data_IF_607661642982
#
_entry.id   IF_607661642982
#
_cell.length_a   1.000
_cell.length_b   1.000
_cell.length_c   1.000
_cell.angle_alpha   90.00
_cell.angle_beta   90.00
_cell.angle_gamma   90.00
#
_symmetry.space_group_name_H-M   'P 1'
#
loop_
_entity.id
_entity.type
_entity.pdbx_description
1 polymer ?
#
# COMPACT_ATOMS: atom_id res chain seq x y z
N UNK A 1 -14.24 -23.97 12.20
CA UNK A 1 -15.09 -24.55 10.89
C UNK A 1 -16.39 -25.22 11.35
N UNK A 2 -17.49 -24.80 10.39
CA UNK A 2 -18.47 -25.25 10.98
C UNK A 2 -18.59 -26.88 10.24
N UNK A 3 -19.39 -27.21 10.97
CA UNK A 3 -20.39 -28.77 11.01
C UNK A 3 -21.50 -28.86 10.49
N UNK A 4 -21.74 -28.19 9.32
CA UNK A 4 -22.77 -28.37 8.64
C UNK A 4 -22.86 -29.33 7.54
N UNK A 5 -23.44 -30.30 7.42
CA UNK A 5 -23.21 -31.40 6.54
C UNK A 5 -24.04 -30.45 5.48
N UNK A 6 -23.38 -30.86 3.98
CA UNK A 6 -23.88 -30.38 2.27
C UNK A 6 -25.04 -31.40 2.07
N UNK A 7 -26.10 -31.20 2.32
CA UNK A 7 -26.96 -31.73 1.64
C UNK A 7 -27.11 -32.10 0.32
N UNK A 8 -26.19 -31.42 -0.77
CA UNK A 8 -26.42 -31.97 -2.41
C UNK A 8 -25.10 -32.20 -2.63
N UNK A 9 -24.63 -33.28 -3.15
CA UNK A 9 -23.27 -33.74 -3.50
C UNK A 9 -22.91 -32.91 -4.77
N UNK A 10 -21.43 -32.47 -4.82
CA UNK A 10 -20.97 -31.75 -5.61
C UNK A 10 -20.67 -32.42 -7.26
N UNK A 11 -20.99 -31.14 -7.72
CA UNK A 11 -21.47 -31.96 -9.17
C UNK A 11 -19.74 -31.51 -10.11
N UNK A 12 -19.16 -33.18 -9.78
CA UNK A 12 -17.92 -32.95 -10.26
C UNK A 12 -17.89 -33.92 -11.50
N UNK A 13 -17.63 -33.26 -13.04
CA UNK A 13 -17.59 -33.34 -14.30
C UNK A 13 -15.79 -34.39 -14.05
N UNK A 14 -15.79 -35.62 -14.15
CA UNK A 14 -14.69 -36.30 -14.47
C UNK A 14 -14.84 -36.31 -16.09
N UNK A 15 -13.18 -36.31 -16.77
CA UNK A 15 -13.19 -36.58 -17.87
C UNK A 15 -13.54 -35.45 -19.14
N UNK A 16 -14.58 -34.23 -18.62
CA UNK A 16 -15.34 -33.22 -19.54
C UNK A 16 -14.30 -32.52 -19.68
N UNK A 17 -13.04 -32.40 -19.49
CA UNK A 17 -11.95 -31.40 -19.92
C UNK A 17 -10.74 -31.50 -20.68
N UNK A 18 -10.58 -30.70 -21.83
CA UNK A 18 -9.31 -31.27 -22.53
C UNK A 18 -7.84 -30.60 -21.30
N UNK A 19 -7.46 -31.10 -21.13
CA UNK A 19 -5.97 -30.84 -20.99
C UNK A 19 -5.22 -29.67 -21.47
N UNK A 20 -5.32 -28.12 -21.44
CA UNK A 20 -4.75 -27.58 -22.53
C UNK A 20 -3.65 -26.44 -21.61
N UNK A 21 -2.42 -26.60 -21.89
CA UNK A 21 -1.72 -25.72 -21.14
C UNK A 21 -1.42 -24.37 -20.85
N UNK A 22 -2.10 -23.51 -19.93
CA UNK A 22 -2.05 -22.64 -19.27
C UNK A 22 -1.38 -21.29 -20.27
N UNK A 23 -2.37 -20.96 -21.47
CA UNK A 23 -1.96 -19.63 -22.43
C UNK A 23 -2.66 -18.82 -22.00
N UNK A 24 -1.51 -17.68 -21.30
CA UNK A 24 -2.21 -16.35 -21.17
C UNK A 24 -2.54 -15.56 -22.20
N UNK A 25 -3.93 -15.03 -21.78
CA UNK A 25 -4.64 -14.38 -22.98
C UNK A 25 -3.20 -13.08 -23.08
N UNK A 26 -3.38 -12.87 -24.58
CA UNK A 26 -2.49 -11.95 -25.68
C UNK A 26 -2.80 -10.63 -24.18
N UNK A 27 -2.15 -10.02 -23.58
CA UNK A 27 -2.11 -8.77 -23.23
C UNK A 27 -2.40 -7.87 -24.15
N UNK A 28 -3.17 -7.14 -24.54
CA UNK A 28 -3.54 -5.83 -25.37
C UNK A 28 -3.08 -4.94 -24.23
N UNK A 29 -1.53 -4.56 -24.79
CA UNK A 29 -0.79 -3.68 -23.97
C UNK A 29 0.50 -4.05 -24.49
N UNK A 30 0.90 -3.69 -25.45
CA UNK A 30 2.26 -3.55 -25.94
C UNK A 30 2.83 -2.45 -25.54
N UNK A 31 3.98 -2.87 -24.23
CA UNK A 31 4.63 -2.32 -23.64
C UNK A 31 5.69 -1.29 -24.90
N UNK A 32 5.61 -0.01 -24.05
CA UNK A 32 6.11 0.84 -24.97
C UNK A 32 7.57 0.33 -25.80
N UNK A 33 7.90 0.92 -27.03
CA UNK A 33 8.90 0.90 -26.89
C UNK A 33 9.90 1.25 -26.24
N UNK A 34 11.68 0.30 -26.18
CA UNK A 34 12.81 0.92 -25.45
C UNK A 34 12.94 2.16 -25.87
N UNK A 35 13.03 3.52 -25.11
CA UNK A 35 13.60 4.71 -25.15
C UNK A 35 14.61 4.61 -26.38
N UNK A 36 14.60 5.73 -27.05
CA UNK A 36 15.39 5.68 -28.24
C UNK A 36 17.05 6.74 -27.09
N UNK A 37 18.18 5.93 -26.98
CA UNK A 37 18.94 6.23 -26.57
C UNK A 37 20.27 6.32 -27.65
N UNK A 38 21.35 7.23 -27.40
CA UNK A 38 22.64 6.91 -28.17
C UNK A 38 23.23 5.85 -27.10
N UNK A 39 23.23 4.63 -27.50
CA UNK A 39 23.68 3.19 -27.02
C UNK A 39 24.87 3.16 -26.60
N UNK A 40 26.17 4.02 -27.42
CA UNK A 40 27.44 3.76 -26.31
C UNK A 40 27.48 4.70 -25.46
N UNK A 41 26.95 6.26 -25.59
CA UNK A 41 26.95 7.17 -24.54
C UNK A 41 26.72 6.62 -23.47
N UNK A 42 25.32 6.19 -23.60
CA UNK A 42 24.35 5.65 -22.18
C UNK A 42 25.28 4.34 -22.17
N UNK A 43 25.59 3.83 -22.48
CA UNK A 43 26.05 2.55 -21.94
C UNK A 43 27.77 2.71 -20.68
N UNK A 44 28.33 3.77 -21.53
CA UNK A 44 29.75 4.37 -20.82
C UNK A 44 28.92 5.10 -19.42
N UNK A 45 27.90 6.41 -19.77
CA UNK A 45 27.35 6.58 -18.62
C UNK A 45 27.04 5.72 -17.31
N UNK A 46 26.07 4.89 -17.77
CA UNK A 46 25.76 3.61 -16.75
C UNK A 46 27.35 2.63 -16.48
N UNK A 47 28.17 2.26 -17.14
CA UNK A 47 29.19 1.72 -16.77
C UNK A 47 29.89 2.29 -15.63
N UNK A 48 30.27 3.63 -15.49
CA UNK A 48 30.65 4.92 -14.60
C UNK A 48 29.63 4.71 -13.28
N UNK A 49 28.89 4.97 -13.27
CA UNK A 49 27.73 5.27 -12.26
C UNK A 49 27.38 3.91 -11.61
N UNK A 50 27.17 2.78 -11.98
CA UNK A 50 26.99 1.37 -12.37
C UNK A 50 28.14 1.14 -11.19
N UNK A 51 29.48 1.37 -11.99
CA UNK A 51 31.06 1.09 -11.37
C UNK A 51 31.53 1.58 -9.71
N UNK A 52 31.11 3.32 -9.90
CA UNK A 52 30.94 3.55 -8.73
C UNK A 52 30.23 3.21 -7.57
N UNK A 53 29.02 2.83 -8.12
CA UNK A 53 28.33 2.17 -7.13
C UNK A 53 28.65 0.82 -6.10
N UNK A 54 29.30 -0.11 -6.98
CA UNK A 54 30.07 -1.33 -6.91
C UNK A 54 31.11 -1.23 -6.30
N UNK A 55 32.14 0.02 -6.47
CA UNK A 55 33.11 0.30 -5.62
C UNK A 55 33.28 0.77 -4.08
N UNK A 56 32.17 1.46 -3.91
CA UNK A 56 31.33 1.98 -2.95
C UNK A 56 30.85 0.85 -2.52
N UNK A 57 29.88 -0.06 -2.51
CA UNK A 57 29.42 -1.61 -2.15
C UNK A 57 30.95 -2.32 -1.58
N UNK A 58 31.50 -2.41 -2.51
CA UNK A 58 32.96 -3.33 -1.93
C UNK A 58 34.05 -2.54 -0.65
N UNK A 59 33.48 -1.37 -0.51
CA UNK A 59 34.12 -0.77 0.74
C UNK A 59 33.47 -0.88 1.76
N UNK A 60 32.27 -0.69 1.77
CA UNK A 60 31.20 -1.35 2.57
C UNK A 60 31.52 -2.63 2.90
N UNK A 61 31.03 -3.93 2.23
CA UNK A 61 31.86 -5.05 2.11
C UNK A 61 32.62 -5.23 2.99
N UNK A 62 33.42 -5.18 2.47
CA UNK A 62 35.08 -4.72 3.41
C UNK A 62 35.16 -4.19 4.62
N UNK A 63 33.98 -3.09 5.53
CA UNK A 63 34.22 -2.69 6.50
C UNK A 63 33.20 -3.49 7.30
N UNK A 64 32.68 -4.79 6.70
CA UNK A 64 31.35 -5.58 7.69
C UNK A 64 32.19 -5.50 9.08
N UNK A 65 31.39 -5.68 10.38
CA UNK A 65 31.88 -6.07 11.17
C UNK A 65 31.82 -7.98 11.58
N UNK A 66 32.83 -8.63 11.24
CA UNK A 66 32.67 -10.21 11.72
C UNK A 66 31.70 -10.07 12.89
N UNK A 67 31.64 -9.67 13.73
CA UNK A 67 30.97 -10.32 14.81
C UNK A 67 29.25 -9.62 14.90
N UNK A 68 29.18 -8.86 13.92
CA UNK A 68 27.50 -9.06 13.66
C UNK A 68 27.00 -9.39 12.15
N UNK A 69 27.95 -9.58 11.29
CA UNK A 69 27.63 -9.99 9.51
C UNK A 69 26.62 -11.45 10.28
N UNK A 70 25.51 -11.40 9.33
CA UNK A 70 24.93 -12.57 9.47
C UNK A 70 23.98 -12.16 7.87
N UNK A 71 23.73 -14.15 7.57
CA UNK A 71 23.26 -14.31 6.00
C UNK A 71 24.37 -14.15 4.81
N UNK A 72 24.00 -13.94 3.82
CA UNK A 72 24.31 -14.22 2.56
C UNK A 72 25.47 -12.24 2.31
N UNK A 73 26.69 -12.20 2.14
CA UNK A 73 27.11 -11.44 1.92
C UNK A 73 26.65 -10.39 0.45
N UNK A 74 26.24 -8.97 0.82
CA UNK A 74 25.86 -8.48 -0.47
C UNK A 74 25.08 -6.90 0.08
N UNK A 75 25.16 -6.47 -1.37
CA UNK A 75 24.73 -4.97 -1.78
C UNK A 75 23.32 -4.18 -2.13
N UNK A 76 22.79 -2.96 -1.27
CA UNK A 76 21.64 -2.86 -2.48
C UNK A 76 22.07 -1.58 -3.26
N UNK A 77 21.69 -1.93 -4.44
CA UNK A 77 21.76 -0.86 -5.83
C UNK A 77 20.07 -0.08 -6.09
N UNK A 78 20.16 1.11 -5.82
CA UNK A 78 18.83 1.78 -5.94
C UNK A 78 18.55 2.59 -8.00
N UNK A 79 18.10 1.84 -8.61
CA UNK A 79 17.57 2.33 -9.66
C UNK A 79 16.93 3.38 -10.02
N UNK A 80 17.24 4.33 -10.95
CA UNK A 80 16.22 5.55 -10.92
C UNK A 80 15.78 4.92 -12.45
N UNK A 81 14.66 5.59 -12.78
CA UNK A 81 13.60 5.33 -13.96
C UNK A 81 12.93 6.09 -14.25
N UNK A 82 12.30 6.59 -15.53
CA UNK A 82 10.86 7.26 -15.11
C UNK A 82 9.74 6.58 -15.34
N UNK A 83 8.88 7.00 -14.70
CA UNK A 83 7.29 6.66 -14.38
C UNK A 83 6.85 5.96 -15.34
N UNK A 84 6.23 6.66 -16.46
CA UNK A 84 6.45 5.76 -17.49
C UNK A 84 6.75 4.45 -17.99
N UNK A 85 7.87 4.50 -17.56
CA UNK A 85 8.93 3.32 -18.36
C UNK A 85 9.43 2.32 -16.56
N UNK A 86 8.36 1.89 -15.90
CA UNK A 86 7.88 1.05 -15.24
C UNK A 86 8.03 -0.46 -15.52
N UNK A 87 8.08 -1.05 -16.44
CA UNK A 87 8.37 -2.25 -17.40
C UNK A 87 9.38 -2.79 -16.87
N UNK A 88 10.42 -1.86 -16.92
CA UNK A 88 12.16 -2.16 -16.83
C UNK A 88 12.18 -2.83 -15.18
N UNK A 89 11.23 -2.52 -14.33
CA UNK A 89 11.16 -3.15 -13.14
C UNK A 89 11.04 -4.64 -13.38
N UNK A 90 10.21 -5.43 -13.97
CA UNK A 90 10.64 -6.84 -14.46
C UNK A 90 11.89 -7.30 -14.66
N UNK A 91 13.22 -7.00 -15.22
CA UNK A 91 13.98 -7.31 -15.32
C UNK A 91 15.71 -6.77 -14.20
N UNK A 92 14.75 -6.09 -13.40
CA UNK A 92 15.69 -6.34 -12.02
C UNK A 92 16.28 -7.00 -10.51
N UNK A 93 15.00 -8.01 -11.31
CA UNK A 93 14.98 -9.59 -10.10
C UNK A 93 15.58 -10.76 -11.19
N UNK A 94 16.69 -11.23 -10.28
CA UNK A 94 16.69 -12.60 -10.68
C UNK A 94 17.09 -13.53 -9.62
N UNK A 95 15.80 -14.65 -9.13
CA UNK A 95 15.70 -15.81 -8.34
C UNK A 95 16.82 -16.76 -8.55
N UNK A 96 17.62 -16.69 -9.17
CA UNK A 96 18.44 -18.22 -9.49
C UNK A 96 19.89 -17.21 -9.13
N UNK A 97 20.03 -16.44 -9.08
CA UNK A 97 20.72 -15.54 -9.16
C UNK A 97 21.00 -14.48 -7.72
N UNK A 98 19.81 -14.94 -6.80
CA UNK A 98 19.52 -14.75 -5.77
C UNK A 98 19.55 -12.64 -5.51
N UNK A 99 19.52 -12.18 -6.27
CA UNK A 99 18.81 -11.03 -6.75
C UNK A 99 17.71 -10.73 -6.93
N UNK A 100 16.92 -9.95 -5.72
CA UNK A 100 15.63 -9.35 -5.26
C UNK A 100 15.22 -7.84 -5.33
N UNK A 101 14.38 -7.84 -6.18
CA UNK A 101 13.67 -5.99 -6.26
C UNK A 101 13.35 -6.31 -4.84
N UNK A 102 13.55 -5.02 -4.33
CA UNK A 102 12.91 -4.99 -2.51
C UNK A 102 12.13 -4.69 -2.27
N UNK A 103 12.41 -2.63 -2.67
CA UNK A 103 11.68 -1.89 -2.49
C UNK A 103 11.51 -1.04 -4.12
N UNK A 104 10.30 -0.28 -3.96
CA UNK A 104 9.81 0.20 -5.09
C UNK A 104 9.06 1.30 -4.47
N UNK A 105 9.52 2.43 -4.97
CA UNK A 105 9.16 3.85 -4.60
C UNK A 105 8.65 4.72 -6.06
N UNK A 106 7.89 6.22 -5.67
CA UNK A 106 7.28 7.13 -6.98
C UNK A 106 7.95 8.25 -6.19
N UNK A 107 8.50 8.82 -6.98
CA UNK A 107 9.13 10.60 -6.48
C UNK A 107 7.97 11.63 -7.53
N UNK A 108 6.90 12.11 -7.04
CA UNK A 108 6.21 13.04 -7.43
C UNK A 108 6.85 13.83 -7.54
N UNK A 109 7.53 14.76 -8.81
CA UNK A 109 8.10 16.05 -9.23
C UNK A 109 9.14 15.83 -8.50
N UNK A 110 10.28 16.69 -9.41
CA UNK A 110 9.58 17.20 -10.87
C UNK A 110 9.69 16.46 -12.05
N UNK A 111 10.36 15.39 -11.79
CA UNK A 111 10.58 14.52 -13.26
C UNK A 111 10.38 12.88 -13.22
N UNK A 112 8.82 12.98 -12.05
CA UNK A 112 7.98 11.48 -11.72
C UNK A 112 9.24 10.35 -12.19
N UNK A 113 9.84 10.18 -10.95
CA UNK A 113 10.51 8.79 -11.10
C UNK A 113 9.98 8.15 -10.54
N UNK A 114 10.81 6.80 -10.72
CA UNK A 114 10.66 5.81 -9.75
C UNK A 114 11.79 5.17 -9.58
N UNK A 115 11.77 4.81 -7.93
CA UNK A 115 13.29 4.27 -7.72
C UNK A 115 13.20 2.99 -7.20
N UNK A 116 13.73 1.83 -7.58
CA UNK A 116 13.88 0.69 -7.48
C UNK A 116 15.19 0.06 -6.48
N UNK A 117 14.93 -0.73 -5.63
CA UNK A 117 15.70 -0.78 -4.52
C UNK A 117 16.41 -2.35 -5.02
N UNK A 118 17.33 -2.58 -5.24
CA UNK A 118 17.45 -4.33 -5.34
C UNK A 118 18.93 -4.91 -4.84
N UNK A 119 18.82 -5.60 -3.98
CA UNK A 119 19.52 -6.79 -2.91
C UNK A 119 20.31 -7.21 -4.04
N UNK A 120 21.85 -7.32 -4.18
CA UNK A 120 22.74 -7.85 -4.84
C UNK A 120 24.07 -9.00 -4.04
N UNK A 121 23.73 -10.11 -4.19
CA UNK A 121 24.69 -11.14 -3.90
C UNK A 121 26.31 -10.41 -4.25
N UNK A 122 27.10 -10.50 -3.32
CA UNK A 122 28.66 -10.18 -3.17
C UNK A 122 29.18 -11.13 -4.99
N UNK A 123 28.61 -12.39 -5.01
CA UNK A 123 28.85 -13.15 -5.77
C UNK A 123 28.24 -13.22 -7.08
N UNK A 124 27.97 -11.62 -6.95
CA UNK A 124 26.80 -11.46 -8.34
C UNK A 124 27.30 -9.87 -8.45
N UNK A 125 27.97 -9.41 -8.09
CA UNK A 125 28.31 -7.77 -7.80
C UNK A 125 28.47 -7.41 -9.39
N UNK A 126 29.23 -7.57 -10.03
CA UNK A 126 28.99 -7.59 -11.45
C UNK A 126 27.94 -7.79 -12.85
N UNK A 127 26.87 -8.23 -12.10
CA UNK A 127 25.73 -9.16 -13.09
C UNK A 127 25.46 -7.76 -13.47
N UNK A 128 24.90 -6.44 -13.31
CA UNK A 128 24.36 -5.47 -14.02
C UNK A 128 25.08 -4.82 -15.09
N UNK A 129 26.82 -4.85 -14.52
CA UNK A 129 27.60 -4.25 -15.04
C UNK A 129 27.65 -5.03 -16.77
N UNK A 130 28.11 -6.54 -16.46
CA UNK A 130 27.60 -7.20 -17.93
C UNK A 130 26.20 -6.93 -18.35
N UNK A 131 25.40 -6.88 -17.70
CA UNK A 131 23.95 -6.27 -18.92
C UNK A 131 24.16 -5.06 -19.36
N UNK A 132 25.06 -3.68 -19.07
CA UNK A 132 25.20 -2.73 -19.65
C UNK A 132 26.40 -3.20 -20.94
N UNK A 133 27.55 -3.87 -20.32
CA UNK A 133 28.59 -4.17 -21.46
C UNK A 133 27.93 -5.09 -22.65
N UNK A 134 26.85 -6.26 -22.53
CA UNK A 134 26.38 -7.00 -23.66
C UNK A 134 24.81 -5.78 -24.06
N UNK A 135 24.56 -5.01 -23.47
CA UNK A 135 23.68 -3.76 -24.22
C UNK A 135 24.63 -3.06 -25.14
N UNK A 136 25.57 -2.80 -25.14
CA UNK A 136 26.79 -2.00 -25.48
C UNK A 136 27.39 -2.13 -26.89
N UNK A 137 27.60 -4.00 -26.74
CA UNK A 137 28.66 -4.35 -27.54
C UNK A 137 27.89 -5.74 -28.31
N UNK A 138 26.61 -6.65 -28.15
CA UNK A 138 26.11 -7.39 -28.01
C UNK A 138 24.19 -7.10 -28.90
N UNK A 139 24.43 -7.82 -30.12
CA UNK A 139 22.79 -7.87 -30.65
C UNK A 139 22.26 -9.05 -30.27
N UNK A 140 20.63 -9.04 -30.27
CA UNK A 140 19.96 -10.18 -29.96
C UNK A 140 20.07 -10.89 -31.64
N UNK A 141 19.32 -12.19 -32.16
CA UNK A 141 19.66 -12.93 -33.45
C UNK A 141 18.41 -11.84 -33.80
N UNK A 142 17.88 -11.44 -33.66
CA UNK A 142 17.00 -9.97 -34.49
C UNK A 142 17.85 -9.06 -34.62
N UNK A 143 18.55 -9.04 -34.25
CA UNK A 143 19.80 -7.77 -34.81
C UNK A 143 19.38 -6.58 -33.71
N UNK A 144 18.79 -6.45 -32.61
CA UNK A 144 18.49 -5.81 -31.58
C UNK A 144 19.26 -5.90 -30.44
N UNK A 145 19.78 -4.54 -29.63
CA UNK A 145 21.04 -4.76 -29.19
C UNK A 145 20.19 -5.33 -27.83
N UNK A 146 21.20 -6.21 -27.18
CA UNK A 146 20.49 -7.19 -25.88
C UNK A 146 20.69 -6.23 -24.75
N UNK A 147 19.58 -6.80 -23.77
CA UNK A 147 19.42 -6.18 -22.53
C UNK A 147 18.64 -4.27 -22.64
N UNK A 148 18.42 -4.06 -24.03
CA UNK A 148 17.53 -3.00 -24.19
C UNK A 148 16.58 -2.62 -23.30
N UNK A 149 15.64 -3.92 -23.04
CA UNK A 149 14.19 -3.56 -22.21
C UNK A 149 14.42 -3.23 -21.09
N UNK A 150 15.78 -3.32 -20.76
CA UNK A 150 16.11 -2.76 -19.04
C UNK A 150 16.77 -1.52 -19.41
N UNK A 151 18.29 -1.92 -20.01
CA UNK A 151 19.15 -0.93 -19.43
C UNK A 151 19.08 0.87 -20.72
N UNK A 152 18.42 0.67 -21.20
CA UNK A 152 17.85 1.97 -22.00
C UNK A 152 17.15 2.91 -21.27
N UNK A 153 16.28 2.34 -20.37
CA UNK A 153 15.33 2.85 -19.11
C UNK A 153 15.67 3.02 -17.78
N UNK A 154 17.16 3.06 -17.81
CA UNK A 154 17.72 3.34 -16.52
C UNK A 154 17.84 4.71 -16.24
N UNK A 155 18.16 6.09 -15.69
CA UNK A 155 18.24 7.02 -15.84
C UNK A 155 19.68 7.11 -14.98
N UNK A 156 19.70 6.30 -13.83
CA UNK A 156 20.95 6.51 -13.16
C UNK A 156 21.36 5.03 -11.62
N UNK A 157 21.82 4.75 -11.10
CA UNK A 157 21.67 4.04 -10.38
C UNK A 157 22.54 4.38 -9.17
N UNK A 158 22.58 4.34 -8.50
CA UNK A 158 23.08 4.36 -7.12
C UNK A 158 23.38 3.62 -5.40
N UNK A 159 24.17 3.62 -4.82
CA UNK A 159 24.24 2.79 -3.41
C UNK A 159 23.07 3.04 -2.83
N UNK A 160 22.52 1.68 -2.63
CA UNK A 160 21.02 1.90 -1.41
C UNK A 160 21.00 2.15 -0.32
N UNK A 161 20.82 2.58 0.38
CA UNK A 161 20.69 3.53 2.22
C UNK A 161 19.69 3.02 2.87
N UNK A 162 19.48 2.77 4.02
CA UNK A 162 18.13 2.81 4.83
C UNK A 162 16.79 3.80 4.15
N UNK A 163 17.36 4.98 4.05
CA UNK A 163 16.00 5.89 3.18
C UNK A 163 15.81 5.41 1.51
N UNK A 164 16.83 4.19 0.43
CA UNK A 164 16.59 3.75 -0.23
C UNK A 164 15.62 2.60 -0.15
N UNK A 165 15.58 1.82 1.08
CA UNK A 165 14.34 0.88 1.79
C UNK A 165 13.36 1.54 2.58
N UNK A 166 13.38 2.66 2.61
CA UNK A 166 11.82 3.23 3.12
C UNK A 166 10.82 3.57 2.57
N UNK A 167 9.69 3.12 2.24
CA UNK A 167 8.75 2.73 1.46
C UNK A 167 7.19 3.51 2.45
N UNK A 168 7.98 4.15 3.09
CA UNK A 168 6.48 4.77 4.06
C UNK A 168 6.36 6.50 3.41
N UNK A 169 5.25 7.12 3.84
CA UNK A 169 5.75 8.91 3.58
C UNK A 169 6.60 9.09 3.69
N UNK A 170 7.74 9.80 2.83
CA UNK A 170 8.77 10.24 3.18
C UNK A 170 8.78 11.56 4.61
N UNK A 171 7.52 12.14 5.05
CA UNK A 171 7.96 12.94 5.85
C UNK A 171 7.76 12.12 7.21
N UNK A 172 7.60 10.97 7.61
CA UNK A 172 7.98 10.49 8.39
C UNK A 172 9.44 9.51 8.83
N UNK A 173 10.12 10.06 7.76
CA UNK A 173 11.27 9.24 8.22
C UNK A 173 12.21 9.85 9.25
N UNK A 174 12.72 9.11 9.62
CA UNK A 174 13.47 9.56 11.69
C UNK A 174 13.93 10.86 11.13
N UNK A 175 14.47 11.95 12.07
CA UNK A 175 15.44 12.44 12.31
C UNK A 175 16.33 12.15 12.98
N UNK A 176 17.83 12.45 12.57
CA UNK A 176 19.12 11.47 13.14
C UNK A 176 18.99 11.35 14.63
N UNK A 177 19.30 10.02 14.96
CA UNK A 177 19.29 9.94 16.71
C UNK A 177 18.17 9.90 17.29
N UNK A 178 17.01 10.11 16.51
CA UNK A 178 15.32 9.32 16.67
C UNK A 178 15.27 7.93 17.09
N UNK A 179 14.88 7.61 18.09
CA UNK A 179 14.66 5.97 18.31
C UNK A 179 13.40 5.79 17.97
N UNK A 180 12.59 5.10 16.65
CA UNK A 180 11.41 4.98 16.77
C UNK A 180 11.12 3.50 16.12
N UNK A 181 9.70 2.63 16.68
CA UNK A 181 9.78 1.30 15.84
C UNK A 181 9.09 1.72 14.67
N UNK A 182 10.49 0.79 13.93
CA UNK A 182 10.34 0.19 12.37
C UNK A 182 9.15 -0.87 12.28
N UNK A 183 8.53 -0.74 11.72
CA UNK A 183 8.10 -1.92 10.95
C UNK A 183 9.09 -2.58 9.59
N UNK A 184 9.61 -3.77 9.89
CA UNK A 184 10.87 -3.98 9.39
C UNK A 184 10.45 -5.27 8.74
N UNK A 185 9.82 -5.24 7.16
CA UNK A 185 9.82 -6.11 6.23
C UNK A 185 10.85 -7.01 5.66
N UNK A 186 11.22 -8.16 6.03
CA UNK A 186 12.18 -8.97 5.61
C UNK A 186 11.81 -9.47 4.40
N UNK A 187 13.05 -9.80 3.75
CA UNK A 187 13.28 -11.15 2.52
C UNK A 187 12.73 -12.52 3.31
N UNK A 188 11.66 -13.03 2.39
CA UNK A 188 11.56 -14.85 3.03
C UNK A 188 12.16 -15.84 3.38
N UNK A 189 11.99 -15.76 5.12
CA UNK A 189 13.03 -16.72 5.66
C UNK A 189 14.23 -16.14 6.03
N UNK A 190 14.01 -14.76 6.48
CA UNK A 190 15.72 -14.67 7.06
C UNK A 190 14.92 -13.75 8.06
N UNK A 191 13.69 -14.01 9.22
CA UNK A 191 13.29 -14.13 10.78
C UNK A 191 14.22 -14.07 11.11
N UNK A 192 15.75 -15.54 11.11
CA UNK A 192 16.40 -15.57 11.94
C UNK A 192 17.75 -15.07 11.91
N UNK A 193 18.07 -14.71 10.41
CA UNK A 193 19.61 -14.11 10.42
C UNK A 193 19.36 -12.52 10.92
N UNK A 194 17.85 -11.70 10.98
CA UNK A 194 17.43 -10.29 11.64
C UNK A 194 17.28 -10.99 13.23
N UNK A 195 16.82 -11.73 13.90
CA UNK A 195 17.05 -11.80 14.97
C UNK A 195 18.46 -12.15 15.71
N UNK A 196 19.54 -12.49 14.71
CA UNK A 196 20.24 -12.62 15.17
C UNK A 196 21.55 -11.33 15.04
N UNK A 197 21.27 -10.76 14.83
CA UNK A 197 21.82 -8.99 14.03
C UNK A 197 21.17 -7.92 15.02
N UNK A 198 20.03 -8.16 15.30
CA UNK A 198 18.96 -7.32 16.16
C UNK A 198 19.65 -7.64 17.37
N UNK A 199 20.17 -9.18 18.32
CA UNK A 199 20.48 -9.40 19.33
C UNK A 199 21.68 -8.63 19.63
N UNK A 200 23.09 -8.88 18.76
CA UNK A 200 24.38 -8.19 18.91
C UNK A 200 23.82 -7.13 18.38
N UNK A 201 22.83 -6.49 18.31
CA UNK A 201 23.08 -4.69 17.72
C UNK A 201 22.25 -4.40 19.42
N UNK A 202 21.88 -5.23 20.38
CA UNK A 202 20.72 -4.23 21.61
C UNK A 202 19.29 -3.93 20.85
N UNK A 203 19.45 -4.47 19.46
CA UNK A 203 18.07 -3.76 19.30
C UNK A 203 16.94 -4.47 19.60
N UNK A 204 15.43 -3.57 20.66
CA UNK A 204 14.64 -4.00 20.55
C UNK A 204 13.57 -4.39 19.75
N UNK A 205 13.12 -6.22 19.91
CA UNK A 205 12.15 -6.62 19.30
C UNK A 205 10.93 -6.99 19.53
N UNK A 206 9.94 -7.21 18.65
CA UNK A 206 9.00 -7.56 19.11
C UNK A 206 8.56 -9.42 18.88
N UNK A 207 8.11 -10.32 19.74
CA UNK A 207 7.80 -11.10 19.45
C UNK A 207 6.86 -12.10 18.58
N UNK A 208 6.30 -11.48 17.87
CA UNK A 208 5.35 -11.31 17.02
C UNK A 208 5.82 -11.41 15.60
N UNK A 209 5.90 -11.60 14.72
CA UNK A 209 5.92 -11.55 13.09
C UNK A 209 4.48 -12.39 12.33
N UNK A 210 5.05 -11.16 11.37
CA UNK A 210 3.66 -11.51 10.37
C UNK A 210 4.48 -12.09 9.41
N UNK A 211 3.57 -13.47 8.47
CA UNK A 211 3.96 -13.98 7.51
C UNK A 211 3.85 -14.08 6.51
N UNK A 212 3.60 -13.00 5.32
CA UNK A 212 3.15 -12.88 3.90
C UNK A 212 4.05 -14.08 2.73
N UNK A 213 3.21 -14.41 1.98
CA UNK A 213 4.50 -15.12 0.51
C UNK A 213 5.34 -15.11 0.44
N UNK A 214 5.97 -13.95 0.38
CA UNK A 214 7.21 -13.39 -0.33
C UNK A 214 7.94 -12.09 0.93
N UNK A 215 6.96 -12.12 1.85
CA UNK A 215 7.53 -10.88 3.04
C UNK A 215 7.21 -11.74 4.51
N UNK A 216 8.36 -11.19 5.39
CA UNK A 216 7.98 -11.38 6.97
C UNK A 216 8.22 -9.98 7.54
N UNK A 217 6.93 -9.62 8.09
CA UNK A 217 7.12 -8.59 9.08
C UNK A 217 7.42 -8.48 10.45
N UNK A 218 8.59 -8.00 11.24
CA UNK A 218 8.63 -8.01 12.47
C UNK A 218 8.86 -6.13 12.82
N UNK A 219 8.21 -6.07 14.22
CA UNK A 219 8.94 -4.84 14.91
C UNK A 219 9.97 -4.31 15.49
N UNK A 220 10.86 -3.66 15.10
CA UNK A 220 12.17 -3.10 15.70
C UNK A 220 12.11 -1.43 16.32
N UNK A 221 12.78 -1.54 17.47
CA UNK A 221 13.10 -0.31 17.96
C UNK A 221 14.45 0.53 17.82
N UNK A 222 14.83 0.99 17.09
CA UNK A 222 15.88 1.64 16.89
C UNK A 222 16.39 3.00 16.43
N UNK A 223 17.57 3.69 16.36
CA UNK A 223 17.52 4.76 15.36
C UNK A 223 17.75 4.62 14.06
N UNK A 224 18.39 5.41 13.43
CA UNK A 224 18.28 5.15 12.05
C UNK A 224 20.06 4.69 11.66
N UNK A 225 21.15 4.94 12.64
CA UNK A 225 22.47 4.27 12.41
C UNK A 225 22.57 2.73 12.81
N UNK A 226 22.41 2.42 13.87
CA UNK A 226 21.80 1.02 14.51
C UNK A 226 20.81 0.32 13.08
N UNK A 227 19.84 0.53 12.42
CA UNK A 227 19.15 0.50 11.54
C UNK A 227 20.51 0.33 9.83
N UNK A 228 21.19 1.02 9.87
CA UNK A 228 22.34 1.04 8.85
C UNK A 228 22.72 0.01 8.91
N UNK A 229 23.71 -0.07 10.52
CA UNK A 229 24.01 -0.98 10.56
C UNK A 229 23.51 -2.55 9.99
N UNK A 230 22.30 -2.88 10.79
CA UNK A 230 21.49 -3.87 9.91
C UNK A 230 21.56 -4.22 8.62
N UNK A 231 21.39 -2.98 7.86
CA UNK A 231 21.09 -3.65 6.60
C UNK A 231 23.08 -3.91 5.85
N UNK A 232 23.87 -3.05 6.46
CA UNK A 232 24.73 -3.42 6.16
C UNK A 232 25.98 -4.55 6.46
N UNK A 233 25.21 -5.15 7.44
CA UNK A 233 25.83 -6.54 8.00
C UNK A 233 24.96 -7.68 7.62
N UNK A 234 23.36 -7.37 7.04
CA UNK A 234 22.26 -8.70 6.89
C UNK A 234 21.98 -8.39 5.59
N UNK A 235 21.48 -9.42 4.85
CA UNK A 235 21.15 -9.77 4.06
C UNK A 235 19.36 -9.97 4.05
N UNK A 236 18.66 -9.09 5.28
CA UNK A 236 17.07 -9.84 5.51
C UNK A 236 16.61 -8.74 5.58
N UNK A 237 16.66 -7.09 5.43
CA UNK A 237 15.82 -6.42 5.46
C UNK A 237 15.45 -5.80 3.36
N UNK A 238 14.03 -6.44 3.20
CA UNK A 238 13.66 -5.79 2.07
C UNK A 238 13.26 -4.24 2.15
N UNK A 239 12.05 -4.05 3.04
CA UNK A 239 11.69 -2.69 2.99
C UNK A 239 11.64 -2.36 4.48
N UNK A 240 11.45 -0.85 4.91
CA UNK A 240 11.08 -0.39 5.79
C UNK A 240 9.86 0.84 6.22
N UNK A 241 9.11 0.45 7.51
CA UNK A 241 8.07 1.50 7.56
C UNK A 241 7.81 2.20 8.83
N UNK A 242 7.73 3.02 9.18
CA UNK A 242 7.40 3.17 10.38
C UNK A 242 6.25 2.55 11.06
N UNK A 243 6.21 2.36 12.09
CA UNK A 243 5.64 0.97 13.04
C UNK A 243 4.05 2.25 12.91
N UNK A 244 3.01 2.43 12.75
CA UNK A 244 1.82 2.93 12.91
C UNK A 244 1.23 2.31 14.57
N UNK A 245 0.60 3.66 14.97
CA UNK A 245 -0.19 3.27 16.49
C UNK A 245 -0.84 2.72 15.93
N UNK A 246 -1.70 1.70 16.50
CA UNK A 246 -2.47 0.72 16.46
C UNK A 246 -3.59 1.28 16.98
N UNK A 247 -5.10 1.44 16.63
CA UNK A 247 -5.91 2.26 16.73
C UNK A 247 -6.77 1.34 18.27
N UNK A 248 -5.99 0.60 18.60
CA UNK A 248 -6.56 -0.36 19.59
C UNK A 248 -6.61 0.12 21.06
N UNK A 249 -6.09 1.01 21.18
CA UNK A 249 -6.54 1.83 22.84
C UNK A 249 -7.53 2.52 22.77
N UNK A 250 -8.35 3.02 21.34
CA UNK A 250 -9.44 3.44 21.30
C UNK A 250 -10.60 2.61 21.11
N UNK A 251 -10.15 1.34 20.74
CA UNK A 251 -11.06 0.14 21.09
C UNK A 251 -11.47 -0.62 22.06
N UNK A 252 -10.80 -1.08 22.71
CA UNK A 252 -10.61 -0.89 23.92
C UNK A 252 -11.14 0.01 25.46
N UNK A 253 -11.11 1.15 24.93
CA UNK A 253 -11.87 2.08 26.04
C UNK A 253 -13.25 1.73 26.24
N UNK A 254 -13.01 1.92 27.82
CA UNK A 254 -14.77 1.84 28.21
C UNK A 254 -15.48 3.44 27.56
N UNK A 255 -16.75 2.59 27.08
CA UNK A 255 -17.86 3.57 26.46
C UNK A 255 -17.86 5.28 26.94
N UNK A 256 -17.95 5.27 28.67
CA UNK A 256 -17.53 6.61 29.24
C UNK A 256 -16.57 7.48 28.70
N UNK A 257 -14.75 6.98 28.45
CA UNK A 257 -13.86 7.62 27.94
C UNK A 257 -14.34 8.12 26.51
N UNK A 258 -14.44 7.00 25.88
CA UNK A 258 -15.08 7.42 24.58
C UNK A 258 -15.53 8.53 24.42
N UNK A 259 -16.41 8.74 25.18
CA UNK A 259 -17.73 9.38 25.31
C UNK A 259 -16.81 11.25 25.08
N UNK A 260 -15.92 10.91 26.21
CA UNK A 260 -14.97 12.38 26.32
C UNK A 260 -14.39 12.83 25.22
N UNK A 261 -13.60 11.65 24.51
CA UNK A 261 -13.16 11.71 23.23
C UNK A 261 -13.89 12.49 22.34
N UNK A 262 -14.75 11.93 21.73
CA UNK A 262 -16.04 12.66 20.95
C UNK A 262 -16.24 13.70 21.17
N UNK A 263 -16.54 14.23 22.31
CA UNK A 263 -16.95 15.46 22.95
C UNK A 263 -16.18 16.46 22.66
N UNK A 264 -14.69 16.17 22.81
CA UNK A 264 -13.19 16.85 22.58
C UNK A 264 -13.49 17.34 21.32
N UNK A 265 -13.62 15.76 20.20
CA UNK A 265 -12.89 16.43 18.67
C UNK A 265 -14.42 16.82 18.34
N UNK A 266 -15.27 16.55 18.55
CA UNK A 266 -17.17 17.81 18.03
C UNK A 266 -16.68 18.57 18.73
N UNK A 267 -15.97 19.34 19.42
CA UNK A 267 -15.93 20.59 19.51
C UNK A 267 -14.99 21.73 18.93
N UNK A 268 -14.12 20.55 18.30
CA UNK A 268 -12.77 20.97 17.47
C UNK A 268 -13.36 21.05 15.83
N UNK A 269 -14.10 20.36 15.19
CA UNK A 269 -14.74 20.21 14.37
C UNK A 269 -15.69 21.50 13.73
N UNK A 270 -15.03 22.52 12.92
CA UNK A 270 -15.31 23.42 11.50
C UNK A 270 -16.10 22.86 10.89
N UNK A 271 -17.54 23.10 10.39
CA UNK A 271 -18.31 22.99 9.36
C UNK A 271 -17.59 22.98 7.89
N UNK A 272 -18.04 21.92 6.94
CA UNK A 272 -17.54 22.17 5.67
C UNK A 272 -17.81 23.17 4.95
N UNK A 273 -16.94 23.18 3.96
CA UNK A 273 -17.55 24.85 3.22
C UNK A 273 -18.87 24.54 2.25
N UNK A 274 -19.82 26.03 2.37
CA UNK A 274 -20.84 25.97 1.84
C UNK A 274 -21.31 25.20 0.31
N UNK A 275 -20.15 25.23 -0.47
CA UNK A 275 -19.85 24.57 -1.79
C UNK A 275 -18.87 23.16 -1.42
N UNK A 276 -18.69 22.39 -0.41
CA UNK A 276 -18.01 21.14 -0.34
C UNK A 276 -18.71 19.89 -1.19
N UNK A 277 -17.71 18.88 -1.46
CA UNK A 277 -18.92 17.92 -2.14
C UNK A 277 -19.36 17.16 -1.20
N UNK A 278 -20.15 16.20 -1.47
CA UNK A 278 -20.89 15.79 -0.82
C UNK A 278 -20.95 14.39 -1.02
N UNK A 279 -20.46 13.16 -0.57
CA UNK A 279 -20.62 12.28 -0.19
C UNK A 279 -21.89 11.36 -0.25
N UNK A 280 -22.78 10.51 -1.14
CA UNK A 280 -23.84 10.13 -1.23
C UNK A 280 -23.75 8.60 -0.50
N UNK A 281 -24.19 7.87 0.80
CA UNK A 281 -23.93 7.11 0.99
C UNK A 281 -25.00 6.01 0.84
N UNK A 282 -25.57 5.51 -0.34
CA UNK A 282 -26.56 4.02 -0.59
C UNK A 282 -26.59 3.05 0.10
N UNK A 283 -27.13 2.90 1.64
CA UNK A 283 -26.70 1.84 3.00
C UNK A 283 -28.03 1.69 3.33
N UNK A 284 -27.97 0.98 4.69
CA UNK A 284 -29.03 0.93 6.03
C UNK A 284 -29.35 2.17 6.49
N UNK A 285 -29.04 3.07 5.85
CA UNK A 285 -29.83 4.59 6.89
C UNK A 285 -28.46 4.97 7.83
N UNK A 286 -28.56 5.94 8.21
CA UNK A 286 -27.62 6.62 9.11
C UNK A 286 -28.32 7.77 10.07
N UNK A 287 -27.55 6.50 11.04
CA UNK A 287 -28.37 7.67 13.12
C UNK A 287 -27.42 9.19 12.96
N UNK A 288 -28.32 10.37 12.74
CA UNK A 288 -27.78 11.68 12.73
C UNK A 288 -27.50 12.11 14.52
N UNK A 289 -28.25 11.42 15.36
CA UNK A 289 -27.37 11.60 16.65
C UNK A 289 -26.14 11.25 16.75
N UNK A 290 -25.28 10.56 16.22
CA UNK A 290 -24.19 10.47 16.49
C UNK A 290 -23.48 11.79 16.48
N UNK A 291 -22.63 11.98 17.49
CA UNK A 291 -22.33 13.43 17.88
C UNK A 291 -21.13 13.82 16.36
N UNK A 292 -20.33 13.15 16.20
CA UNK A 292 -19.04 12.88 15.14
C UNK A 292 -20.04 13.37 14.10
N UNK A 293 -21.17 12.61 13.66
CA UNK A 293 -21.62 13.22 12.06
C UNK A 293 -22.56 14.46 12.43
N UNK A 294 -23.03 14.85 13.36
CA UNK A 294 -24.08 16.24 13.41
C UNK A 294 -23.57 17.22 12.04
N UNK A 295 -22.25 17.54 12.03
CA UNK A 295 -21.63 18.89 11.28
C UNK A 295 -21.30 18.65 9.70
N UNK A 296 -21.58 16.94 9.57
CA UNK A 296 -20.62 16.32 8.21
C UNK A 296 -22.50 16.16 7.52
N UNK A 297 -23.45 15.65 8.44
CA UNK A 297 -24.88 16.02 7.62
C UNK A 297 -26.03 16.41 8.25
N UNK A 298 -26.59 17.07 7.30
CA UNK A 298 -27.49 17.75 7.19
C UNK A 298 -28.71 16.84 7.62
N UNK A 299 -29.90 16.73 8.37
CA UNK A 299 -31.39 16.15 8.60
C UNK A 299 -31.67 15.96 7.12
N UNK A 300 -32.02 17.07 6.25
CA UNK A 300 -32.61 17.37 5.19
C UNK A 300 -31.81 16.43 3.99
N UNK A 301 -30.46 16.01 3.91
CA UNK A 301 -29.63 15.12 3.21
C UNK A 301 -29.71 13.89 3.56
N UNK A 302 -31.23 13.35 4.23
CA UNK A 302 -31.46 11.82 4.55
C UNK A 302 -32.53 11.34 4.08
N UNK A 303 -32.39 10.55 3.40
CA UNK A 303 -33.88 9.75 2.58
C UNK A 303 -33.79 8.41 2.60
N UNK A 304 -35.08 7.63 2.27
CA UNK A 304 -35.18 6.32 2.08
C UNK A 304 -35.60 5.99 0.98
N UNK A 305 -35.74 4.57 0.78
CA UNK A 305 -36.74 4.73 -0.65
C UNK A 305 -37.74 3.98 -0.51
N UNK A 306 -38.33 3.62 0.86
CA UNK A 306 -39.52 3.05 1.31
C UNK A 306 -39.81 3.98 2.54
N UNK A 307 -41.08 4.79 2.53
CA UNK A 307 -40.88 5.58 3.74
C UNK A 307 -41.35 4.82 5.22
N UNK A 308 -41.51 3.86 5.26
CA UNK A 308 -42.25 3.12 6.21
C UNK A 308 -40.88 2.43 7.36
N UNK A 309 -39.13 2.52 5.82
CA UNK A 309 -38.55 2.16 7.23
C UNK A 309 -37.90 3.00 7.90
N UNK A 310 -38.12 4.29 7.66
CA UNK A 310 -37.26 5.62 8.19
C UNK A 310 -36.16 5.62 7.54
N UNK A 311 -35.24 6.65 8.04
CA UNK A 311 -34.34 7.48 7.45
C UNK A 311 -32.89 6.47 8.40
N UNK A 312 -33.03 6.47 9.55
CA UNK A 312 -32.11 5.58 10.45
C UNK A 312 -31.71 4.40 10.14
N UNK A 313 -30.75 4.20 10.41
CA UNK A 313 -30.41 2.80 10.50
C UNK A 313 -30.51 1.85 11.46
N UNK A 314 -30.43 0.59 11.20
CA UNK A 314 -31.57 -0.59 11.91
C UNK A 314 -30.53 -1.56 12.74
N UNK A 315 -31.20 -2.21 14.16
CA UNK A 315 -30.51 -2.83 14.93
C UNK A 315 -29.89 -4.25 13.66
N UNK A 316 -30.90 -4.60 12.64
CA UNK A 316 -30.20 -5.73 11.97
C UNK A 316 -29.71 -5.63 11.31
N UNK A 317 -28.53 -4.50 10.67
CA UNK A 317 -27.59 -4.18 10.15
C UNK A 317 -26.47 -3.68 10.83
N UNK A 318 -26.68 -3.79 11.99
CA UNK A 318 -25.45 -3.44 13.51
C UNK A 318 -24.92 -1.94 13.03
N UNK A 319 -25.71 -1.21 12.64
CA UNK A 319 -25.18 -0.03 12.61
C UNK A 319 -24.68 0.39 11.42
N UNK A 320 -24.26 -0.55 10.28
CA UNK A 320 -23.79 -0.62 9.24
C UNK A 320 -23.41 0.80 8.42
N UNK A 321 -24.41 1.28 8.25
CA UNK A 321 -24.65 2.96 7.39
C UNK A 321 -24.07 3.49 8.35
N UNK A 322 -24.28 3.86 9.36
CA UNK A 322 -23.68 4.85 10.29
C UNK A 322 -22.34 4.80 10.52
N UNK A 323 -21.60 3.60 10.43
CA UNK A 323 -20.27 2.99 10.32
C UNK A 323 -19.37 3.94 8.96
N UNK A 324 -20.58 3.34 7.69
CA UNK A 324 -20.22 4.06 6.85
C UNK A 324 -20.25 5.52 6.58
N UNK A 325 -20.67 6.39 7.18
CA UNK A 325 -20.75 7.35 7.61
C UNK A 325 -19.64 8.22 8.06
N UNK A 326 -19.21 7.26 9.33
CA UNK A 326 -18.48 7.86 9.94
C UNK A 326 -17.35 8.22 9.24
N UNK A 327 -16.89 6.35 8.47
CA UNK A 327 -15.53 6.42 7.62
C UNK A 327 -15.63 7.12 6.20
N UNK A 328 -16.97 7.50 5.56
CA UNK A 328 -17.11 8.41 4.40
C UNK A 328 -16.27 9.93 5.09
N UNK A 329 -16.51 10.04 6.52
CA UNK A 329 -16.51 11.56 6.82
C UNK A 329 -14.73 11.53 7.09
N UNK A 330 -14.20 10.68 7.98
CA UNK A 330 -12.98 10.86 8.66
C UNK A 330 -11.84 9.89 7.89
N UNK A 331 -12.52 9.34 6.71
CA UNK A 331 -11.32 8.34 6.15
C UNK A 331 -11.02 7.06 7.60
N UNK A 332 -8.90 6.82 7.09
CA UNK A 332 -8.02 6.59 7.90
C UNK A 332 -7.63 7.72 8.75
N UNK A 333 -7.98 8.95 8.88
CA UNK A 333 -7.40 9.76 10.02
C UNK A 333 -8.28 10.05 10.99
N UNK A 334 -9.26 9.30 11.48
CA UNK A 334 -10.14 9.88 12.84
C UNK A 334 -8.98 9.65 14.04
N UNK A 335 -8.05 8.62 14.03
CA UNK A 335 -7.18 8.26 14.84
C UNK A 335 -6.19 9.52 14.98
N UNK A 336 -5.87 10.21 13.90
CA UNK A 336 -4.65 11.64 14.16
C UNK A 336 -5.57 12.66 14.44
N UNK A 337 -6.81 12.64 14.36
CA UNK A 337 -7.95 14.10 14.65
C UNK A 337 -7.99 13.73 16.46
N UNK A 338 -7.94 12.40 16.81
CA UNK A 338 -7.86 12.55 18.37
C UNK A 338 -6.60 12.74 18.78
N UNK A 339 -5.72 12.06 18.12
CA UNK A 339 -4.80 12.53 18.83
C UNK A 339 -4.09 13.89 18.65
N UNK A 340 -4.44 14.79 18.35
CA UNK A 340 -4.60 16.05 17.79
C UNK A 340 -5.45 16.70 18.82
N UNK A 341 -4.63 18.30 19.21
CA UNK A 341 -5.81 19.24 20.05
C UNK A 341 -6.07 20.50 18.97
N UNK A 342 -5.63 20.22 17.87
CA UNK A 342 -5.94 21.06 16.69
C UNK A 342 -7.85 21.37 16.41
N UNK A 343 -7.99 22.38 15.67
CA UNK A 343 -9.14 22.58 15.12
C UNK A 343 -9.15 21.60 13.63
N UNK A 344 -10.41 21.31 13.06
CA UNK A 344 -10.58 20.37 12.31
C UNK A 344 -11.44 20.51 11.68
N UNK A 345 -10.90 20.60 10.61
CA UNK A 345 -12.21 21.86 8.66
C UNK A 345 -12.83 20.07 8.20
N UNK A 346 -13.76 19.87 8.34
CA UNK A 346 -14.35 19.24 7.63
C UNK A 346 -14.37 19.55 5.89
N UNK A 347 -13.70 18.54 5.32
CA UNK A 347 -13.41 19.12 3.71
C UNK A 347 -14.76 19.25 2.88
N UNK A 348 -15.32 17.66 3.28
CA UNK A 348 -16.99 17.38 2.36
C UNK A 348 -18.12 17.11 3.71
N UNK A 349 -18.88 17.09 2.62
CA UNK A 349 -20.32 16.60 3.53
C UNK A 349 -21.16 15.27 3.07
N UNK A 350 -22.00 14.91 3.79
CA UNK A 350 -22.62 13.30 3.76
C UNK A 350 -24.06 13.45 3.22
N UNK A 351 -24.54 13.20 2.46
CA UNK A 351 -26.09 12.71 2.40
C UNK A 351 -26.05 11.13 2.36
N UNK A 352 -27.34 10.54 3.39
CA UNK A 352 -27.59 9.44 3.40
C UNK A 352 -28.89 8.93 2.44
N UNK A 353 -28.79 7.35 2.19
CA UNK A 353 -30.02 7.01 1.51
C UNK A 353 -30.19 5.40 1.68
N UNK A 354 -31.31 5.35 2.73
CA UNK A 354 -31.44 4.09 2.96
C UNK A 354 -32.43 3.17 1.85
N UNK A 355 -31.51 2.25 1.53
CA UNK A 355 -31.96 1.41 0.51
C UNK A 355 -32.18 -0.25 0.95
N UNK A 356 -31.41 -0.44 2.25
CA UNK A 356 -31.78 -1.48 2.84
C UNK A 356 -32.70 -1.57 4.04
N UNK A 357 -33.70 -2.86 3.71
CA UNK A 357 -35.02 -2.78 4.46
C UNK A 357 -34.89 -2.61 6.54
N UNK A 358 -35.43 -2.72 7.01
CA UNK A 358 -35.25 -2.69 8.46
C UNK A 358 -34.73 -4.01 8.71
N UNK A 359 -35.38 -5.17 8.26
CA UNK A 359 -35.44 -6.29 8.56
C UNK A 359 -35.26 -7.34 6.75
N UNK A 360 -34.25 -8.21 6.86
CA UNK A 360 -34.40 -9.35 5.79
C UNK A 360 -33.57 -8.64 4.70
N UNK A 361 -33.98 -9.26 3.48
CA UNK A 361 -32.88 -8.47 2.69
C UNK A 361 -34.42 -7.81 1.22
N UNK A 362 -33.72 -6.68 0.15
CA UNK A 362 -34.58 -6.53 -1.13
C UNK A 362 -34.71 -7.82 -2.10
N UNK A 363 -35.78 -8.12 -3.10
CA UNK A 363 -35.79 -9.05 -3.98
C UNK A 363 -34.62 -8.59 -4.79
N UNK A 364 -33.39 -9.36 -5.74
CA UNK A 364 -32.52 -9.16 -6.91
C UNK A 364 -33.24 -8.18 -7.78
N UNK A 365 -34.52 -8.59 -8.41
CA UNK A 365 -35.16 -8.27 -9.40
C UNK A 365 -35.37 -6.49 -9.23
N UNK A 366 -35.43 -6.35 -8.06
CA UNK A 366 -35.24 -4.47 -7.58
C UNK A 366 -34.60 -3.62 -7.53
N UNK A 367 -33.08 -4.52 -7.11
CA UNK A 367 -32.03 -3.25 -6.84
C UNK A 367 -31.83 -2.13 -8.26
N UNK A 368 -32.12 -2.64 -9.40
CA UNK A 368 -31.84 -1.48 -10.33
C UNK A 368 -32.67 -0.45 -10.10
N UNK A 369 -33.79 -0.63 -9.53
CA UNK A 369 -34.96 0.54 -9.40
C UNK A 369 -34.88 0.84 -8.02
N UNK A 370 -33.95 0.37 -7.28
CA UNK A 370 -33.89 0.62 -5.92
C UNK A 370 -32.56 1.82 -5.59
N UNK A 371 -31.79 1.83 -6.22
CA UNK A 371 -30.63 2.18 -6.64
C UNK A 371 -30.67 3.22 -7.33
N UNK A 372 -31.67 3.16 -8.40
CA UNK A 372 -31.87 4.38 -9.26
C UNK A 372 -32.47 5.36 -9.00
N UNK A 373 -33.80 5.08 -7.22
CA UNK A 373 -34.70 5.94 -6.77
C UNK A 373 -33.41 6.61 -5.75
N UNK A 374 -32.40 5.47 -5.20
CA UNK A 374 -31.39 6.31 -4.33
C UNK A 374 -30.97 7.21 -4.62
N UNK A 375 -30.41 7.40 -5.99
CA UNK A 375 -29.57 8.21 -6.55
C UNK A 375 -30.74 9.54 -7.06
N UNK A 376 -31.76 9.51 -7.29
CA UNK A 376 -33.05 10.83 -7.77
C UNK A 376 -33.13 10.97 -6.62
N UNK A 377 -33.66 10.66 -5.25
CA UNK A 377 -33.56 11.21 -3.38
C UNK A 377 -33.15 12.28 -3.56
N UNK A 378 -31.18 12.38 -3.45
CA UNK A 378 -30.51 13.47 -3.31
C UNK A 378 -30.53 14.19 -4.29
N UNK A 379 -30.78 14.10 -5.81
CA UNK A 379 -30.85 14.99 -6.64
C UNK A 379 -31.45 15.87 -6.79
N UNK A 380 -32.88 15.30 -6.62
CA UNK A 380 -34.31 16.32 -6.20
C UNK A 380 -34.16 17.27 -5.18
N UNK A 381 -33.27 16.91 -4.18
CA UNK A 381 -33.34 17.57 -3.01
C UNK A 381 -32.23 19.21 -3.16
N UNK A 382 -31.41 18.78 -3.26
CA UNK A 382 -30.09 19.45 -4.20
C UNK A 382 -29.54 19.46 -5.79
N UNK A 383 -30.17 19.65 -6.48
CA UNK A 383 -29.72 19.25 -7.91
C UNK A 383 -28.62 20.28 -8.26
N UNK A 384 -28.30 21.23 -7.89
CA UNK A 384 -26.92 22.04 -8.15
C UNK A 384 -25.69 20.99 -7.19
N UNK A 385 -25.90 19.88 -6.59
CA UNK A 385 -24.85 19.87 -5.32
C UNK A 385 -24.16 18.56 -6.52
N UNK A 386 -22.50 19.10 -6.04
CA UNK A 386 -21.72 18.17 -6.41
C UNK A 386 -21.40 16.89 -5.33
N UNK A 387 -21.57 15.80 -5.59
CA UNK A 387 -21.54 14.85 -5.31
C UNK A 387 -20.90 13.99 -5.67
N UNK A 388 -20.44 12.82 -4.91
CA UNK A 388 -20.13 11.29 -4.86
C UNK A 388 -20.96 10.16 -4.42
N UNK A 389 -21.22 9.51 -5.20
CA UNK A 389 -22.32 8.41 -4.91
C UNK A 389 -21.34 7.59 -4.23
N UNK A 390 -21.52 6.34 -3.11
CA UNK A 390 -20.95 5.22 -2.68
C UNK A 390 -21.72 4.53 -2.06
N UNK A 391 -22.08 3.25 -2.43
CA UNK A 391 -22.66 1.97 -2.31
C UNK A 391 -21.55 0.91 -1.94
N UNK A 392 -21.92 0.77 -0.52
CA UNK A 392 -21.09 -0.16 0.53
C UNK A 392 -21.88 -1.63 0.50
N UNK A 393 -22.95 -2.00 -0.09
CA UNK A 393 -23.37 -3.13 0.21
C UNK A 393 -23.42 -3.98 -1.19
N UNK A 394 -23.05 -5.70 -1.46
CA UNK A 394 -23.38 -6.10 -2.40
C UNK A 394 -23.80 -7.12 -2.31
N UNK A 395 -24.63 -8.08 -3.53
CA UNK A 395 -25.13 -9.12 -3.70
C UNK A 395 -24.39 -10.01 -3.58
N UNK A 396 -25.15 -11.03 -2.71
CA UNK A 396 -24.47 -12.48 -2.74
C UNK A 396 -24.24 -13.00 -4.30
N UNK A 397 -23.26 -13.56 -4.85
CA UNK A 397 -23.13 -14.01 -5.90
C UNK A 397 -23.70 -15.37 -6.57
#
# INVERSE_FOLDING_TARGET
MSKQSREFPHIYLPENGKSENYTRPGQGGGSNPPPKRNRITHAWYLEEVIGRAIQNANQLLNSRDPGLATGVPGFYLEFYIKAEETIALKFLENRHKKIELVAVKKILRPEDMVMATVFIPESTSDYFLKKVEEYRDQNTKNNKPKNDALVSRLETVKIGTVKSLFTDNPALFPEDGREVWWEVWLRKGKQEEFKQITGKLAILTKPHALSFPEREIVLAMSDMEAMARVIHNSDAVAELRIAKDTPSMFLEMPTLEQTEWVDDLENRLLEPGQHAVSICLLDSGVNITHQLLSLGLASDDRHTIEPSWGVNDSPYWHGHGTAMAGLCLYSDSLIDLLATSEKVKLLHRIESVKILPNTGQNQPELYGAITEQGVFLPEIQAPDRRRVFCMAVTSPI
#
